data_IF_251101320198
#
_entry.id   IF_251101320198
#
_cell.length_a   1.000
_cell.length_b   1.000
_cell.length_c   1.000
_cell.angle_alpha   90.00
_cell.angle_beta   90.00
_cell.angle_gamma   90.00
#
_symmetry.space_group_name_H-M   'P 1'
#
loop_
_entity.id
_entity.type
_entity.pdbx_description
1 polymer ?
#
# COMPACT_ATOMS: atom_id res chain seq x y z
N UNK A 1 60.61 51.93 42.66
CA UNK A 1 62.18 52.13 42.27
C UNK A 1 62.64 53.27 41.70
N UNK A 2 62.26 54.04 40.78
CA UNK A 2 62.44 55.56 40.37
C UNK A 2 61.75 56.59 40.47
N UNK A 3 60.83 56.11 41.42
CA UNK A 3 59.84 57.68 41.94
C UNK A 3 60.56 57.80 43.54
N UNK A 4 61.05 56.58 44.43
CA UNK A 4 61.45 57.02 45.62
C UNK A 4 62.72 57.80 46.26
N UNK A 5 63.31 58.40 44.71
CA UNK A 5 64.31 58.78 44.53
C UNK A 5 63.97 60.79 44.55
N UNK A 6 63.43 60.93 43.89
CA UNK A 6 62.82 62.28 43.43
C UNK A 6 62.24 63.04 45.24
N UNK A 7 61.61 62.56 45.78
CA UNK A 7 61.02 63.05 47.19
C UNK A 7 61.76 63.64 48.09
N UNK A 8 62.94 62.54 47.91
CA UNK A 8 64.13 62.38 49.10
C UNK A 8 64.90 63.76 48.67
N UNK A 9 64.88 64.11 47.22
CA UNK A 9 65.49 65.49 46.99
C UNK A 9 64.90 66.44 47.03
N UNK A 10 64.00 66.66 47.69
CA UNK A 10 63.26 67.87 47.60
C UNK A 10 62.91 68.39 49.09
N UNK A 11 63.24 67.28 49.78
CA UNK A 11 62.79 67.85 51.31
C UNK A 11 64.20 68.62 51.73
N UNK A 12 65.13 67.84 51.23
CA UNK A 12 66.84 68.52 51.66
C UNK A 12 66.89 69.95 51.13
N UNK A 13 65.92 70.50 50.39
CA UNK A 13 66.68 72.06 49.42
C UNK A 13 65.41 73.17 49.56
N UNK A 14 64.57 72.68 50.93
CA UNK A 14 63.61 74.01 51.20
C UNK A 14 63.68 74.28 52.85
N UNK A 15 64.65 73.56 53.89
CA UNK A 15 65.24 74.24 54.78
C UNK A 15 66.05 75.30 55.17
N UNK A 16 66.10 75.93 53.62
CA UNK A 16 66.55 77.67 53.62
C UNK A 16 65.01 78.23 53.70
N UNK A 17 64.12 78.35 54.13
CA UNK A 17 63.23 79.71 54.17
C UNK A 17 61.75 79.08 54.35
N UNK A 18 61.53 79.76 55.80
CA UNK A 18 60.30 80.24 55.92
C UNK A 18 59.38 78.72 56.53
N UNK A 19 58.79 78.82 58.05
CA UNK A 19 57.63 78.69 58.71
C UNK A 19 57.17 77.60 58.23
N UNK A 20 56.64 76.34 58.49
CA UNK A 20 55.23 75.76 58.02
C UNK A 20 54.70 74.89 59.18
N UNK A 21 54.15 74.96 59.74
CA UNK A 21 53.66 74.56 61.58
C UNK A 21 54.11 72.94 61.50
N UNK A 22 54.19 73.04 62.50
CA UNK A 22 54.36 71.03 62.77
C UNK A 22 53.07 70.43 62.38
N UNK A 23 52.37 70.95 63.03
CA UNK A 23 50.40 70.55 62.63
C UNK A 23 50.05 70.11 61.21
N UNK A 24 50.63 70.91 60.50
CA UNK A 24 50.54 70.75 58.86
C UNK A 24 51.40 69.62 58.18
N UNK A 25 52.30 69.48 58.38
CA UNK A 25 53.61 68.33 58.11
C UNK A 25 52.76 67.17 58.78
N UNK A 26 52.11 66.79 59.70
CA UNK A 26 51.95 66.05 60.63
C UNK A 26 50.66 65.27 60.12
N UNK A 27 49.48 66.39 59.87
CA UNK A 27 48.08 66.22 59.13
C UNK A 27 48.61 65.73 57.56
N UNK A 28 49.25 65.85 56.82
CA UNK A 28 49.65 65.99 55.40
C UNK A 28 50.79 64.00 55.26
N UNK A 29 51.36 63.80 56.46
CA UNK A 29 51.93 62.61 56.73
C UNK A 29 50.81 61.32 56.81
N UNK A 30 50.12 61.93 57.77
CA UNK A 30 49.09 60.99 58.14
C UNK A 30 47.94 60.89 56.59
N UNK A 31 47.71 61.68 56.14
CA UNK A 31 46.74 61.70 54.65
C UNK A 31 47.48 60.50 54.15
N UNK A 32 49.31 61.06 53.82
CA UNK A 32 49.92 59.84 52.77
C UNK A 32 50.14 58.77 52.94
N UNK A 33 50.08 58.43 54.36
CA UNK A 33 50.21 57.33 54.94
C UNK A 33 49.09 56.38 55.24
N UNK A 34 47.57 56.96 55.36
CA UNK A 34 46.28 56.27 55.31
C UNK A 34 46.07 56.24 53.71
N UNK A 35 46.56 57.13 52.70
CA UNK A 35 46.49 56.65 51.26
C UNK A 35 46.77 55.48 50.65
N UNK A 36 48.54 55.43 51.35
CA UNK A 36 49.36 54.84 50.63
C UNK A 36 48.37 53.20 51.34
N UNK A 37 48.27 52.89 52.50
CA UNK A 37 47.63 51.96 53.18
C UNK A 37 46.19 51.50 52.39
N UNK A 38 45.39 52.33 51.87
CA UNK A 38 44.66 52.04 51.13
C UNK A 38 44.90 51.92 49.64
N UNK A 39 46.04 51.82 49.14
CA UNK A 39 46.24 51.50 47.78
C UNK A 39 46.80 50.27 47.88
N UNK A 40 47.54 49.71 49.06
CA UNK A 40 48.19 48.46 49.54
C UNK A 40 47.15 47.75 49.78
N UNK A 41 46.37 47.88 50.30
CA UNK A 41 44.95 47.02 50.38
C UNK A 41 44.20 46.80 48.96
N UNK A 42 44.49 47.54 48.17
CA UNK A 42 43.61 47.34 47.04
C UNK A 42 44.52 46.81 46.30
N UNK A 43 45.58 46.88 46.05
CA UNK A 43 46.83 46.12 45.42
C UNK A 43 47.09 44.52 46.17
N UNK A 44 46.67 44.64 47.56
CA UNK A 44 46.77 43.13 48.13
C UNK A 44 45.42 42.42 47.29
N UNK A 45 44.06 43.29 47.23
CA UNK A 45 42.90 42.64 46.84
C UNK A 45 42.81 42.17 45.42
N UNK A 46 43.50 43.22 44.45
CA UNK A 46 43.95 42.58 42.68
C UNK A 46 44.79 41.66 43.12
N UNK A 47 45.67 41.55 44.29
CA UNK A 47 46.81 40.44 43.54
C UNK A 47 46.28 38.98 43.86
N UNK A 48 45.31 38.94 44.52
CA UNK A 48 44.76 37.77 45.15
C UNK A 48 43.25 37.25 44.57
N UNK A 49 43.01 38.14 43.46
CA UNK A 49 41.91 38.05 42.43
C UNK A 49 42.04 37.54 41.18
N UNK A 50 43.46 38.04 40.87
CA UNK A 50 44.50 37.62 40.01
C UNK A 50 45.07 36.12 40.02
N UNK A 51 45.36 35.63 41.65
CA UNK A 51 45.64 34.49 41.65
C UNK A 51 44.40 33.67 41.10
N UNK A 52 43.40 33.73 42.21
CA UNK A 52 41.96 33.12 41.66
C UNK A 52 42.02 32.94 40.52
N UNK A 53 42.13 33.46 39.26
CA UNK A 53 41.78 34.01 38.16
C UNK A 53 42.55 33.13 37.51
N UNK A 54 43.80 33.06 37.66
CA UNK A 54 45.35 32.13 37.18
C UNK A 54 44.91 30.64 37.13
N UNK A 55 44.69 30.33 38.71
CA UNK A 55 44.08 28.77 39.09
C UNK A 55 42.97 28.30 38.27
N UNK A 56 41.36 29.40 37.86
CA UNK A 56 40.81 28.95 37.52
C UNK A 56 41.07 28.70 36.01
N UNK A 57 42.01 29.54 35.31
CA UNK A 57 42.30 29.41 33.92
C UNK A 57 43.12 27.48 33.92
N UNK A 58 43.91 27.71 34.77
CA UNK A 58 45.36 26.25 34.88
C UNK A 58 44.03 24.84 34.83
N UNK A 59 42.47 25.18 35.63
CA UNK A 59 41.86 24.26 35.64
C UNK A 59 41.34 24.09 34.77
N UNK A 60 40.31 24.99 34.05
CA UNK A 60 39.79 24.97 32.85
C UNK A 60 41.11 24.25 31.35
N UNK A 61 41.73 24.36 31.89
CA UNK A 61 43.14 24.16 30.69
C UNK A 61 43.47 22.86 30.64
N UNK A 62 43.72 22.35 31.77
CA UNK A 62 43.70 20.66 32.11
C UNK A 62 42.23 20.04 32.12
N UNK A 63 40.91 20.85 32.10
CA UNK A 63 39.73 19.95 31.70
C UNK A 63 39.61 19.93 30.44
N UNK A 64 40.21 20.99 29.41
CA UNK A 64 39.90 21.34 28.04
C UNK A 64 40.82 19.92 27.33
N UNK A 65 42.22 19.81 28.06
CA UNK A 65 43.43 18.52 27.35
C UNK A 65 42.14 17.11 27.48
N UNK A 66 42.20 16.87 29.04
CA UNK A 66 41.01 15.93 29.21
C UNK A 66 39.75 15.37 28.30
N UNK A 67 39.28 16.63 27.66
CA UNK A 67 37.73 16.48 26.86
C UNK A 67 38.84 16.11 25.54
N UNK A 68 39.60 17.22 25.20
CA UNK A 68 39.96 16.89 24.01
C UNK A 68 40.63 15.02 23.54
N UNK A 69 41.38 14.62 24.84
CA UNK A 69 42.12 13.04 24.90
C UNK A 69 40.82 12.56 24.52
N UNK A 70 39.84 12.39 24.93
CA UNK A 70 38.21 11.50 25.23
C UNK A 70 37.99 12.12 23.77
N UNK A 71 37.50 13.37 22.94
CA UNK A 71 37.40 13.02 21.71
C UNK A 71 38.04 12.34 20.30
N UNK A 72 39.02 12.03 20.77
CA UNK A 72 40.65 11.58 19.54
C UNK A 72 39.77 10.09 20.42
N UNK A 73 39.77 9.52 21.51
CA UNK A 73 39.46 8.35 21.61
C UNK A 73 38.03 7.84 21.06
N UNK A 74 36.88 8.81 21.07
CA UNK A 74 35.41 8.81 20.72
C UNK A 74 35.56 8.57 19.33
N UNK A 75 36.53 9.27 18.59
CA UNK A 75 36.86 9.01 16.78
C UNK A 75 36.96 8.24 16.48
N UNK A 76 38.35 8.07 16.73
CA UNK A 76 38.87 6.33 16.82
C UNK A 76 37.83 5.02 16.98
N UNK A 77 37.33 5.41 17.94
CA UNK A 77 36.32 3.92 18.30
C UNK A 77 34.84 4.06 16.79
N UNK A 78 34.28 5.35 16.61
CA UNK A 78 33.61 5.26 15.83
C UNK A 78 33.85 4.88 14.22
N UNK A 79 35.07 5.28 14.40
CA UNK A 79 35.68 4.96 12.82
C UNK A 79 35.86 3.06 12.76
N UNK A 80 36.43 2.73 14.26
CA UNK A 80 36.44 1.06 13.92
C UNK A 80 35.09 0.58 13.77
N UNK A 81 33.73 1.00 14.54
CA UNK A 81 32.81 0.71 14.42
C UNK A 81 32.08 0.84 12.64
N UNK A 82 32.60 1.89 12.11
CA UNK A 82 32.36 2.03 10.77
C UNK A 82 32.81 0.87 9.77
N UNK A 83 34.10 0.60 9.80
CA UNK A 83 34.71 -0.28 9.53
C UNK A 83 34.19 -1.86 9.88
N UNK A 84 34.18 -1.80 11.11
CA UNK A 84 33.38 -3.43 11.33
C UNK A 84 31.68 -3.91 10.92
N UNK A 85 31.20 -2.35 10.81
CA UNK A 85 29.94 -2.66 10.11
C UNK A 85 29.79 -2.87 8.32
N UNK A 86 31.01 -2.15 7.85
CA UNK A 86 31.41 -2.25 6.29
C UNK A 86 31.61 -3.70 5.93
N UNK A 87 32.26 -4.03 7.15
CA UNK A 87 33.01 -5.57 6.93
C UNK A 87 31.83 -6.88 6.81
N UNK A 88 31.22 -6.44 8.21
CA UNK A 88 29.94 -7.18 8.38
C UNK A 88 29.15 -7.28 7.22
N UNK A 89 28.58 -6.25 6.74
CA UNK A 89 27.77 -6.08 5.40
C UNK A 89 28.45 -6.78 4.11
N UNK A 90 29.71 -6.83 4.35
CA UNK A 90 30.72 -7.33 3.13
C UNK A 90 30.22 -8.80 3.21
N UNK A 91 30.78 -9.38 4.71
CA UNK A 91 30.42 -10.75 4.78
C UNK A 91 29.35 -11.34 4.75
N UNK A 92 28.02 -10.56 5.07
CA UNK A 92 26.59 -10.94 4.94
C UNK A 92 26.02 -10.70 3.54
N UNK A 93 26.88 -10.25 2.96
CA UNK A 93 27.12 -10.04 0.99
C UNK A 93 27.21 -11.47 0.54
N UNK A 94 28.52 -11.63 1.41
CA UNK A 94 29.43 -12.89 0.72
C UNK A 94 28.91 -14.16 1.23
N UNK A 95 28.34 -14.18 2.45
CA UNK A 95 28.46 -15.84 2.86
C UNK A 95 26.97 -16.54 3.00
N UNK A 96 25.82 -15.50 2.92
CA UNK A 96 24.58 -16.33 2.76
C UNK A 96 23.83 -16.43 1.47
N UNK A 97 23.49 -18.25 1.50
CA UNK A 97 22.74 -18.86 0.79
C UNK A 97 22.87 -18.94 -0.68
N UNK A 98 22.34 -20.03 -1.50
CA UNK A 98 22.12 -19.74 -2.65
C UNK A 98 21.04 -19.21 -3.04
N UNK A 99 21.00 -17.92 -3.57
CA UNK A 99 19.30 -17.37 -3.76
C UNK A 99 18.30 -18.32 -4.39
N UNK A 100 18.82 -19.25 -5.12
CA UNK A 100 17.70 -20.28 -5.82
C UNK A 100 17.40 -20.98 -4.38
N UNK A 101 17.66 -21.28 -3.46
CA UNK A 101 17.44 -22.40 -2.27
C UNK A 101 16.31 -21.54 -1.52
N UNK A 102 16.60 -20.21 -1.56
CA UNK A 102 15.57 -19.47 -1.02
C UNK A 102 14.27 -19.36 -1.67
N UNK A 103 14.36 -18.80 -2.65
CA UNK A 103 13.41 -18.63 -3.68
C UNK A 103 12.55 -20.10 -4.06
N UNK A 104 12.84 -21.41 -3.95
CA UNK A 104 12.09 -22.47 -3.92
C UNK A 104 11.71 -23.17 -2.59
N UNK A 105 12.36 -22.76 -1.31
CA UNK A 105 12.02 -23.07 -0.07
C UNK A 105 11.14 -22.44 0.67
N UNK A 106 10.93 -21.05 0.56
CA UNK A 106 10.01 -20.20 1.19
C UNK A 106 8.57 -19.70 0.48
N UNK A 107 7.21 -20.23 1.12
CA UNK A 107 6.12 -19.79 1.19
C UNK A 107 5.38 -18.65 0.92
N UNK A 108 6.84 -17.64 1.90
CA UNK A 108 6.28 -16.10 2.01
C UNK A 108 7.31 -15.11 2.50
N UNK A 109 6.70 -13.72 1.88
CA UNK A 109 7.54 -12.71 2.20
C UNK A 109 8.85 -12.66 2.15
N UNK A 110 9.80 -13.20 1.38
CA UNK A 110 11.64 -12.96 0.95
C UNK A 110 11.66 -11.21 0.99
N UNK A 111 12.47 -10.67 2.20
CA UNK A 111 13.01 -9.64 2.46
C UNK A 111 13.34 -8.83 0.90
N UNK A 112 13.02 -7.80 0.69
CA UNK A 112 13.17 -6.71 -0.33
C UNK A 112 14.13 -6.77 -0.99
N UNK A 113 15.74 -6.81 0.22
CA UNK A 113 17.30 -6.79 -0.04
C UNK A 113 17.68 -7.66 -0.78
N UNK A 114 17.14 -9.20 0.04
CA UNK A 114 17.20 -10.37 -0.96
C UNK A 114 16.92 -10.49 -2.69
N UNK A 115 15.69 -10.20 -2.26
CA UNK A 115 14.94 -10.18 -3.72
C UNK A 115 15.70 -9.12 -4.54
N UNK A 116 16.08 -8.07 -4.58
CA UNK A 116 16.74 -7.00 -5.40
C UNK A 116 18.13 -7.33 -5.53
N UNK A 117 18.86 -8.12 -4.93
CA UNK A 117 19.83 -9.24 -4.87
C UNK A 117 19.97 -10.14 -6.36
N UNK A 118 18.96 -10.85 -5.85
CA UNK A 118 18.79 -12.04 -6.80
C UNK A 118 17.95 -11.54 -8.34
N UNK A 119 17.49 -10.56 -8.12
CA UNK A 119 17.02 -9.74 -9.16
C UNK A 119 18.41 -9.41 -9.99
N UNK A 120 19.09 -8.78 -9.55
CA UNK A 120 20.29 -8.63 -10.18
C UNK A 120 21.52 -9.37 -10.27
N UNK A 121 21.16 -10.71 -9.61
CA UNK A 121 21.94 -12.28 -10.54
C UNK A 121 21.26 -12.46 -11.74
N UNK A 122 20.30 -12.93 -11.65
CA UNK A 122 19.14 -13.05 -12.83
C UNK A 122 19.32 -12.20 -13.97
N UNK A 123 19.38 -10.47 -13.93
CA UNK A 123 18.89 -9.61 -14.73
C UNK A 123 19.97 -10.00 -15.60
N UNK A 124 19.82 -10.16 -17.28
CA UNK A 124 20.83 -10.20 -18.50
C UNK A 124 21.37 -9.11 -18.65
N UNK A 125 22.45 -8.98 -19.04
CA UNK A 125 23.63 -7.75 -19.32
C UNK A 125 22.08 -7.05 -20.94
N UNK A 126 23.01 -5.93 -20.85
CA UNK A 126 22.11 -5.38 -22.28
C UNK A 126 22.48 -6.09 -23.46
N UNK A 127 23.49 -6.75 -24.00
CA UNK A 127 24.04 -7.36 -24.66
C UNK A 127 23.94 -9.10 -24.83
N UNK A 128 23.19 -9.35 -23.49
CA UNK A 128 22.65 -10.97 -23.31
C UNK A 128 22.43 -11.33 -24.64
N UNK A 129 22.80 -12.86 -24.52
CA UNK A 129 22.19 -13.72 -25.57
C UNK A 129 20.76 -13.59 -25.46
N UNK A 130 20.11 -14.86 -26.62
CA UNK A 130 18.66 -14.96 -26.55
C UNK A 130 18.34 -15.80 -25.40
N UNK A 131 19.16 -16.95 -25.40
CA UNK A 131 19.24 -18.16 -24.22
C UNK A 131 19.39 -17.30 -22.97
N UNK A 132 20.48 -16.46 -22.76
CA UNK A 132 20.08 -15.40 -21.58
C UNK A 132 18.73 -14.90 -21.21
N UNK A 133 18.31 -14.55 -21.83
CA UNK A 133 16.82 -13.94 -22.28
C UNK A 133 16.06 -14.94 -21.68
N UNK A 134 15.81 -15.99 -21.99
CA UNK A 134 15.01 -16.99 -21.89
C UNK A 134 14.74 -18.01 -20.91
N UNK A 135 16.40 -17.61 -20.62
CA UNK A 135 16.74 -18.42 -18.66
C UNK A 135 16.34 -17.23 -17.40
N UNK A 136 16.02 -16.07 -17.92
CA UNK A 136 15.79 -15.11 -17.18
C UNK A 136 14.37 -14.75 -16.94
N UNK A 137 13.53 -14.91 -17.69
CA UNK A 137 12.03 -15.48 -17.86
C UNK A 137 11.98 -16.85 -17.19
N UNK A 138 12.38 -17.64 -17.31
CA UNK A 138 11.95 -19.02 -16.63
C UNK A 138 12.51 -18.77 -15.25
N UNK A 139 13.99 -18.00 -15.43
CA UNK A 139 14.09 -17.81 -13.33
C UNK A 139 12.74 -17.04 -12.54
N UNK A 140 12.28 -16.30 -13.36
CA UNK A 140 11.51 -15.29 -12.87
C UNK A 140 9.60 -16.16 -12.92
N UNK A 141 9.45 -16.88 -13.82
CA UNK A 141 8.66 -18.05 -13.68
C UNK A 141 8.42 -18.69 -12.03
N UNK A 142 10.06 -19.07 -11.81
CA UNK A 142 9.92 -19.84 -10.31
C UNK A 142 9.32 -19.15 -9.04
N UNK A 143 10.04 -17.65 -9.27
CA UNK A 143 9.58 -16.87 -8.11
C UNK A 143 7.68 -16.69 -8.37
N UNK A 144 7.60 -16.89 -6.56
CA UNK A 144 6.20 -16.86 -5.82
C UNK A 144 5.18 -15.58 -6.24
N UNK A 145 4.19 -15.29 -6.73
CA UNK A 145 3.67 -14.09 -6.91
C UNK A 145 3.25 -13.37 -5.68
N UNK A 146 3.15 -13.46 -4.34
CA UNK A 146 3.47 -13.01 -3.22
C UNK A 146 4.63 -12.09 -2.98
N UNK A 147 5.10 -11.83 -4.00
CA UNK A 147 6.15 -10.57 -3.89
C UNK A 147 5.49 -9.07 -3.21
N UNK A 148 5.88 -9.11 -2.35
CA UNK A 148 4.91 -7.76 -1.65
C UNK A 148 5.71 -6.44 -1.60
N UNK A 149 6.63 -5.85 -2.39
CA UNK A 149 6.19 -4.35 -2.57
C UNK A 149 5.88 -4.05 -3.92
N UNK A 150 4.55 -3.51 -4.33
CA UNK A 150 4.34 -3.11 -5.94
C UNK A 150 5.63 -2.28 -6.48
N UNK A 151 6.74 -2.06 -5.85
CA UNK A 151 8.02 -1.58 -6.67
C UNK A 151 8.90 -2.59 -7.02
N UNK A 152 8.55 -3.31 -6.56
CA UNK A 152 9.69 -4.92 -7.16
C UNK A 152 8.52 -5.54 -8.30
N UNK A 153 6.87 -5.61 -8.42
CA UNK A 153 6.80 -6.01 -9.26
C UNK A 153 6.65 -4.78 -10.53
N UNK A 154 6.53 -3.88 -10.28
CA UNK A 154 6.86 -2.92 -11.54
C UNK A 154 7.91 -3.35 -12.09
N UNK A 155 9.09 -3.10 -11.06
CA UNK A 155 10.67 -3.26 -11.86
C UNK A 155 10.89 -4.12 -12.55
N UNK A 156 10.28 -5.59 -12.43
CA UNK A 156 9.98 -6.83 -13.03
C UNK A 156 9.46 -6.44 -14.20
N UNK A 157 7.97 -6.14 -14.47
CA UNK A 157 7.66 -5.59 -15.01
C UNK A 157 8.31 -4.94 -16.12
N UNK A 158 8.63 -3.98 -15.94
CA UNK A 158 9.84 -2.80 -16.54
C UNK A 158 10.92 -3.83 -17.38
N UNK A 159 11.70 -4.63 -16.05
CA UNK A 159 12.33 -5.32 -16.90
C UNK A 159 12.09 -6.73 -18.09
N UNK A 160 11.22 -6.74 -18.12
CA UNK A 160 10.60 -7.94 -18.98
C UNK A 160 10.06 -7.12 -20.76
N UNK A 161 9.15 -5.95 -20.14
CA UNK A 161 9.22 -5.21 -21.27
C UNK A 161 9.97 -4.63 -22.25
N UNK A 162 11.62 -4.41 -21.29
CA UNK A 162 12.52 -4.50 -22.01
C UNK A 162 13.27 -5.59 -22.78
N UNK A 163 12.63 -6.47 -22.73
CA UNK A 163 13.26 -7.47 -23.35
C UNK A 163 12.80 -7.50 -24.94
N UNK A 164 11.74 -6.80 -25.23
CA UNK A 164 11.09 -6.94 -26.42
C UNK A 164 9.86 -8.09 -26.59
N UNK A 165 8.87 -7.70 -27.77
CA UNK A 165 8.31 -8.28 -28.02
C UNK A 165 8.63 -10.12 -28.58
N UNK A 166 9.91 -10.25 -29.00
CA UNK A 166 10.26 -11.50 -29.57
C UNK A 166 10.71 -12.62 -28.33
N UNK A 167 10.24 -11.96 -27.13
CA UNK A 167 10.29 -13.09 -26.60
C UNK A 167 8.86 -13.32 -25.32
N UNK A 168 7.62 -12.77 -25.79
CA UNK A 168 6.30 -12.50 -25.39
C UNK A 168 5.88 -14.07 -25.76
N UNK A 169 6.53 -15.11 -26.41
CA UNK A 169 5.58 -16.19 -26.12
C UNK A 169 6.55 -17.08 -25.01
N UNK A 170 7.99 -16.68 -24.95
CA UNK A 170 8.56 -17.44 -23.42
C UNK A 170 7.95 -16.73 -22.13
N UNK A 171 6.75 -15.56 -22.49
CA UNK A 171 6.61 -15.40 -21.10
C UNK A 171 4.85 -16.40 -21.03
N UNK A 172 4.29 -16.49 -21.94
CA UNK A 172 2.95 -16.92 -21.71
C UNK A 172 2.68 -17.86 -20.57
N UNK A 173 3.81 -19.21 -20.84
CA UNK A 173 3.89 -19.98 -19.59
C UNK A 173 3.10 -19.48 -17.75
N UNK A 174 3.81 -18.60 -18.16
CA UNK A 174 3.73 -17.69 -16.43
C UNK A 174 2.69 -16.48 -16.02
N UNK A 175 2.22 -16.46 -17.20
CA UNK A 175 1.03 -15.62 -17.52
C UNK A 175 -0.42 -15.71 -15.94
N UNK A 176 -0.18 -16.71 -15.01
CA UNK A 176 -0.77 -16.30 -13.66
C UNK A 176 -0.04 -15.23 -13.09
N UNK A 177 0.99 -15.01 -12.92
CA UNK A 177 1.54 -14.14 -12.40
C UNK A 177 1.71 -12.63 -12.27
N UNK A 178 1.37 -12.19 -11.73
CA UNK A 178 0.85 -10.56 -11.62
C UNK A 178 2.01 -9.96 -12.80
N UNK A 179 3.43 -9.98 -12.06
CA UNK A 179 4.29 -9.08 -13.15
C UNK A 179 4.17 -9.50 -15.05
N UNK A 180 3.93 -11.05 -15.11
CA UNK A 180 3.99 -11.42 -16.57
C UNK A 180 2.54 -10.51 -17.27
N UNK A 181 1.83 -10.72 -15.80
CA UNK A 181 0.72 -9.96 -16.68
C UNK A 181 0.35 -8.48 -17.29
N UNK A 182 1.26 -7.74 -16.14
CA UNK A 182 1.29 -6.68 -16.16
C UNK A 182 2.58 -6.16 -17.73
N UNK A 183 3.69 -6.59 -18.23
CA UNK A 183 4.50 -7.34 -19.09
C UNK A 183 3.80 -7.68 -20.54
N UNK A 184 3.15 -8.79 -20.42
CA UNK A 184 2.23 -8.80 -21.28
C UNK A 184 1.13 -8.07 -22.22
N UNK A 185 0.45 -6.82 -20.80
CA UNK A 185 -0.63 -6.28 -21.69
C UNK A 185 0.47 -5.04 -22.75
N UNK A 186 1.51 -4.88 -22.78
CA UNK A 186 2.38 -3.69 -23.04
C UNK A 186 2.73 -4.31 -24.00
N UNK A 187 3.14 -5.76 -24.58
CA UNK A 187 3.93 -6.37 -25.30
C UNK A 187 3.04 -6.93 -26.33
N UNK A 188 1.83 -7.28 -25.99
CA UNK A 188 0.48 -8.45 -26.33
C UNK A 188 0.53 -7.17 -28.13
N UNK A 189 0.22 -8.24 -28.78
CA UNK A 189 -0.08 -7.57 -30.39
C UNK A 189 -0.99 -8.39 -30.93
N UNK A 190 -2.06 -8.01 -32.19
CA UNK A 190 -3.31 -8.83 -32.76
C UNK A 190 -2.83 -9.77 -33.03
N UNK A 191 -1.37 -10.16 -33.19
CA UNK A 191 -0.77 -11.00 -33.97
C UNK A 191 -0.68 -12.82 -33.29
N UNK A 192 -0.53 -12.43 -31.86
CA UNK A 192 -0.65 -13.14 -30.52
C UNK A 192 -1.65 -14.08 -30.50
N UNK A 193 -3.28 -13.37 -31.21
CA UNK A 193 -4.06 -14.16 -30.66
C UNK A 193 -4.43 -15.60 -30.98
N UNK A 194 -3.41 -16.15 -32.25
CA UNK A 194 -3.64 -17.58 -32.77
C UNK A 194 -2.73 -18.36 -31.42
N UNK A 195 -1.91 -18.03 -30.90
CA UNK A 195 -1.28 -18.50 -29.72
C UNK A 195 -2.11 -18.45 -28.34
N UNK A 196 -2.55 -17.12 -28.18
CA UNK A 196 -3.44 -16.96 -26.57
C UNK A 196 -4.94 -17.98 -26.78
N UNK A 197 -5.04 -18.03 -28.27
CA UNK A 197 -6.50 -19.19 -28.38
C UNK A 197 -5.55 -20.49 -27.86
N UNK A 198 -4.68 -20.87 -28.49
CA UNK A 198 -4.61 -22.33 -28.06
C UNK A 198 -4.42 -22.42 -27.02
N UNK A 199 -3.62 -21.77 -26.04
CA UNK A 199 -3.53 -21.82 -24.75
C UNK A 199 -4.69 -21.82 -23.47
N UNK A 200 -5.79 -20.90 -23.92
CA UNK A 200 -7.26 -20.79 -23.73
C UNK A 200 -8.31 -21.95 -23.83
N UNK A 201 -7.95 -22.69 -24.70
CA UNK A 201 -8.50 -23.99 -25.34
C UNK A 201 -7.93 -25.47 -24.33
N UNK A 202 -6.97 -25.04 -24.06
CA UNK A 202 -6.09 -26.50 -23.53
C UNK A 202 -6.95 -26.66 -22.09
N UNK A 203 -7.74 -27.62 -21.80
CA UNK A 203 -8.16 -28.28 -21.20
C UNK A 203 -7.82 -28.44 -19.71
N UNK A 204 -6.17 -28.87 -19.46
CA UNK A 204 -5.86 -29.36 -19.05
C UNK A 204 -4.97 -28.01 -17.77
N UNK A 205 -5.07 -26.97 -18.39
CA UNK A 205 -4.19 -25.91 -18.11
C UNK A 205 -5.30 -25.21 -17.18
N UNK A 206 -4.61 -24.78 -15.45
CA UNK A 206 -5.29 -24.11 -14.55
C UNK A 206 -4.42 -22.78 -14.55
N UNK A 207 -5.41 -21.50 -13.78
CA UNK A 207 -5.10 -20.38 -13.62
C UNK A 207 -4.99 -19.61 -15.03
N UNK A 208 -5.84 -19.27 -15.96
CA UNK A 208 -6.13 -18.79 -17.17
C UNK A 208 -6.32 -17.28 -17.24
N UNK A 209 -6.20 -16.20 -15.94
CA UNK A 209 -6.85 -15.55 -15.93
C UNK A 209 -6.27 -14.35 -16.44
N UNK A 210 -4.92 -14.10 -16.48
CA UNK A 210 -4.10 -13.28 -17.08
C UNK A 210 -3.87 -13.28 -18.80
N UNK A 211 -3.84 -14.45 -19.44
CA UNK A 211 -4.46 -15.48 -20.69
C UNK A 211 -5.85 -14.37 -21.08
N UNK A 212 -6.59 -14.63 -20.33
CA UNK A 212 -7.82 -14.02 -20.76
C UNK A 212 -8.30 -12.74 -20.74
N UNK A 213 -7.27 -11.94 -19.59
CA UNK A 213 -7.11 -10.36 -20.15
C UNK A 213 -6.43 -9.94 -21.25
N UNK A 214 -5.47 -11.15 -21.26
CA UNK A 214 -4.74 -10.07 -22.59
C UNK A 214 -5.46 -10.41 -23.69
N UNK A 215 -6.27 -11.52 -24.08
CA UNK A 215 -7.05 -12.14 -25.38
C UNK A 215 -8.21 -11.33 -25.16
N UNK A 216 -8.92 -10.79 -23.99
CA UNK A 216 -9.77 -10.06 -24.26
C UNK A 216 -9.79 -8.69 -24.18
N UNK A 217 -8.61 -8.16 -23.93
CA UNK A 217 -7.93 -6.70 -24.91
C UNK A 217 -7.77 -6.74 -26.37
N UNK A 218 -7.50 -7.88 -26.75
CA UNK A 218 -6.94 -8.06 -28.22
C UNK A 218 -8.58 -8.40 -29.15
N UNK A 219 -9.11 -9.13 -28.47
CA UNK A 219 -10.36 -9.56 -29.20
C UNK A 219 -10.92 -8.31 -30.43
N UNK A 220 -11.42 -8.59 -31.25
CA UNK A 220 -12.19 -7.92 -32.03
C UNK A 220 -13.41 -8.91 -32.88
N UNK A 221 -13.74 -8.00 -33.56
CA UNK A 221 -15.22 -8.01 -34.75
C UNK A 221 -14.54 -10.08 -35.02
N UNK A 222 -13.41 -10.40 -35.38
CA UNK A 222 -13.43 -11.19 -36.09
C UNK A 222 -13.23 -12.61 -35.35
N UNK A 223 -13.26 -12.22 -33.76
CA UNK A 223 -12.84 -13.23 -32.80
C UNK A 223 -14.09 -13.94 -32.01
N UNK A 224 -15.28 -13.57 -32.65
CA UNK A 224 -16.65 -14.06 -32.21
C UNK A 224 -17.23 -14.90 -32.32
N UNK A 225 -16.90 -15.84 -33.13
CA UNK A 225 -16.96 -17.18 -33.23
C UNK A 225 -15.89 -17.70 -32.17
N UNK A 226 -14.77 -17.55 -32.11
CA UNK A 226 -14.21 -18.19 -30.75
C UNK A 226 -14.00 -18.17 -29.52
N UNK A 227 -14.03 -17.02 -29.06
CA UNK A 227 -15.08 -16.24 -28.03
C UNK A 227 -16.53 -17.28 -27.03
N UNK A 228 -17.35 -17.27 -28.43
CA UNK A 228 -18.72 -18.14 -27.75
C UNK A 228 -18.54 -19.86 -27.72
N UNK A 229 -17.02 -20.01 -28.37
CA UNK A 229 -16.16 -21.41 -28.25
C UNK A 229 -15.69 -21.66 -27.20
N UNK A 230 -14.46 -20.82 -26.95
CA UNK A 230 -14.45 -20.63 -25.36
C UNK A 230 -14.87 -20.58 -24.19
N UNK A 231 -15.85 -20.23 -24.55
CA UNK A 231 -16.93 -19.31 -23.28
C UNK A 231 -17.31 -20.47 -22.40
N UNK A 232 -17.65 -21.60 -22.76
CA UNK A 232 -18.61 -22.92 -21.49
C UNK A 232 -17.20 -23.18 -20.59
N UNK A 233 -15.73 -23.22 -20.82
CA UNK A 233 -14.80 -23.44 -20.32
C UNK A 233 -14.09 -22.31 -19.92
N UNK A 234 -14.72 -21.22 -20.05
CA UNK A 234 -13.78 -20.04 -19.49
C UNK A 234 -14.80 -18.70 -19.52
N UNK A 235 -15.45 -18.32 -18.38
CA UNK A 235 -16.39 -17.68 -17.55
C UNK A 235 -16.01 -16.26 -17.57
N UNK A 236 -15.08 -15.77 -17.62
CA UNK A 236 -14.13 -15.00 -17.44
C UNK A 236 -13.69 -14.12 -19.23
N UNK A 237 -14.67 -14.73 -19.69
CA UNK A 237 -14.59 -14.47 -21.36
C UNK A 237 -16.04 -13.21 -21.04
N UNK A 238 -17.09 -13.01 -20.16
CA UNK A 238 -18.10 -12.63 -20.35
C UNK A 238 -17.37 -11.33 -20.23
N UNK A 239 -17.04 -10.52 -20.21
CA UNK A 239 -16.46 -9.18 -20.76
C UNK A 239 -16.26 -9.24 -22.36
N UNK A 240 -15.49 -9.48 -22.78
CA UNK A 240 -15.71 -10.01 -24.21
C UNK A 240 -17.24 -10.47 -24.52
N UNK A 241 -18.05 -11.16 -24.10
CA UNK A 241 -19.34 -11.45 -24.66
C UNK A 241 -19.99 -10.07 -24.50
N UNK A 242 -19.83 -9.02 -23.64
CA UNK A 242 -20.31 -7.75 -23.91
C UNK A 242 -19.56 -6.94 -24.58
N UNK A 243 -18.40 -7.10 -24.69
CA UNK A 243 -17.59 -5.80 -26.19
C UNK A 243 -17.91 -6.41 -27.38
N UNK A 244 -18.09 -7.55 -27.70
CA UNK A 244 -18.28 -7.74 -29.01
C UNK A 244 -19.73 -8.04 -29.70
N UNK A 245 -20.91 -7.62 -28.53
CA UNK A 245 -22.25 -7.70 -28.52
C UNK A 245 -22.71 -9.03 -28.39
N UNK A 246 -22.46 -9.90 -28.13
CA UNK A 246 -22.76 -11.52 -28.32
C UNK A 246 -23.87 -11.72 -27.07
N UNK A 247 -23.89 -11.29 -26.69
CA UNK A 247 -24.87 -11.63 -25.44
C UNK A 247 -26.14 -12.53 -25.56
N UNK A 248 -26.73 -12.56 -26.71
CA UNK A 248 -27.96 -13.24 -26.92
C UNK A 248 -27.43 -14.47 -27.89
N UNK A 249 -26.32 -14.82 -28.22
CA UNK A 249 -25.85 -15.85 -28.72
C UNK A 249 -25.03 -16.77 -27.46
N UNK A 250 -24.22 -16.05 -26.41
CA UNK A 250 -23.65 -16.42 -25.38
C UNK A 250 -24.95 -17.10 -24.33
N UNK A 251 -26.39 -16.96 -24.37
CA UNK A 251 -27.63 -16.34 -23.28
C UNK A 251 -27.45 -17.83 -22.85
N UNK A 252 -27.65 -19.11 -23.89
CA UNK A 252 -27.77 -20.52 -23.12
C UNK A 252 -26.53 -21.27 -22.52
N UNK A 253 -25.53 -20.98 -22.65
CA UNK A 253 -24.28 -20.90 -21.80
C UNK A 253 -24.13 -20.03 -20.79
N UNK A 254 -24.63 -18.87 -20.91
CA UNK A 254 -25.04 -18.02 -19.55
C UNK A 254 -26.16 -18.82 -18.45
N UNK A 255 -27.16 -19.23 -18.80
CA UNK A 255 -28.50 -19.98 -18.28
C UNK A 255 -27.41 -21.40 -18.03
N UNK A 256 -27.02 -21.89 -18.53
CA UNK A 256 -26.49 -23.35 -18.35
C UNK A 256 -25.47 -22.91 -16.69
N UNK A 257 -24.60 -22.22 -16.61
CA UNK A 257 -23.64 -21.91 -15.59
C UNK A 257 -24.26 -21.00 -14.52
N UNK A 258 -25.17 -20.44 -14.25
CA UNK A 258 -26.53 -20.27 -13.12
C UNK A 258 -27.27 -21.45 -13.25
N UNK A 259 -27.66 -22.10 -13.54
CA UNK A 259 -28.42 -23.52 -13.11
C UNK A 259 -27.92 -24.52 -12.63
N UNK A 260 -26.78 -25.06 -13.52
CA UNK A 260 -26.01 -26.04 -13.37
C UNK A 260 -24.82 -25.88 -12.59
N UNK A 261 -23.77 -24.80 -12.32
CA UNK A 261 -22.72 -24.40 -11.79
C UNK A 261 -23.07 -23.50 -10.93
N UNK A 262 -24.01 -22.87 -10.17
CA UNK A 262 -23.85 -22.40 -9.04
C UNK A 262 -23.51 -21.08 -9.24
N UNK A 263 -23.56 -20.08 -10.71
CA UNK A 263 -22.87 -19.30 -10.51
C UNK A 263 -23.93 -18.03 -9.98
N UNK A 264 -24.13 -17.11 -9.01
CA UNK A 264 -24.89 -16.07 -8.90
C UNK A 264 -24.24 -14.94 -8.75
N UNK A 265 -23.21 -14.57 -9.90
CA UNK A 265 -23.36 -12.96 -10.02
C UNK A 265 -24.57 -12.14 -10.48
N UNK A 266 -24.60 -10.92 -10.10
CA UNK A 266 -25.67 -10.04 -11.04
C UNK A 266 -25.64 -9.98 -12.40
N UNK A 267 -24.16 -9.91 -12.72
CA UNK A 267 -23.98 -9.87 -14.29
C UNK A 267 -24.34 -11.00 -15.09
N UNK A 268 -24.49 -12.34 -14.59
CA UNK A 268 -24.91 -13.23 -15.48
C UNK A 268 -26.52 -13.08 -15.30
N UNK A 269 -27.23 -12.95 -14.34
CA UNK A 269 -28.70 -12.24 -14.48
C UNK A 269 -28.68 -11.21 -15.35
N UNK A 270 -27.70 -10.25 -15.16
CA UNK A 270 -28.23 -8.97 -16.27
C UNK A 270 -27.97 -9.30 -17.99
N UNK A 271 -27.56 -10.11 -18.17
CA UNK A 271 -27.04 -10.80 -19.58
C UNK A 271 -28.63 -11.57 -19.74
N UNK A 272 -28.90 -12.42 -18.34
CA UNK A 272 -30.45 -13.01 -19.11
C UNK A 272 -31.37 -12.20 -19.06
N UNK A 273 -31.58 -11.57 -18.09
CA UNK A 273 -33.14 -11.08 -18.34
C UNK A 273 -32.69 -9.75 -19.23
N UNK A 274 -31.68 -8.87 -19.86
CA UNK A 274 -32.06 -8.16 -20.92
C UNK A 274 -32.07 -8.88 -22.25
N UNK A 275 -31.86 -9.88 -21.99
CA UNK A 275 -31.34 -10.98 -23.67
C UNK A 275 -32.88 -11.53 -23.75
N UNK A 276 -33.90 -11.93 -22.78
CA UNK A 276 -34.78 -13.04 -22.96
C UNK A 276 -35.87 -12.22 -22.81
N UNK A 277 -37.15 -12.93 -23.85
CA UNK A 277 -38.22 -12.29 -23.69
C UNK A 277 -38.68 -12.28 -22.31
N UNK A 278 -39.60 -11.36 -21.83
CA UNK A 278 -40.63 -11.62 -20.67
C UNK A 278 -41.27 -12.57 -20.13
N UNK A 279 -41.57 -13.56 -21.09
CA UNK A 279 -41.94 -14.92 -20.93
C UNK A 279 -40.31 -16.14 -20.66
N UNK A 280 -40.00 -16.04 -21.55
CA UNK A 280 -38.36 -16.92 -20.66
C UNK A 280 -37.51 -16.55 -20.37
N UNK A 281 -37.41 -15.41 -19.82
CA UNK A 281 -37.10 -14.77 -18.22
C UNK A 281 -37.94 -15.28 -17.10
N UNK A 282 -39.00 -15.11 -17.31
CA UNK A 282 -39.71 -15.86 -15.98
C UNK A 282 -39.83 -17.25 -16.15
N UNK A 283 -39.93 -17.73 -17.21
CA UNK A 283 -39.40 -19.80 -16.74
C UNK A 283 -38.11 -19.35 -16.37
N UNK A 284 -37.09 -19.16 -16.77
CA UNK A 284 -35.40 -19.44 -16.54
C UNK A 284 -35.68 -18.52 -14.35
N UNK A 285 -36.38 -17.70 -14.12
CA UNK A 285 -36.37 -17.29 -12.79
C UNK A 285 -36.69 -18.49 -12.38
N UNK A 286 -38.91 -18.85 -12.56
CA UNK A 286 -39.14 -19.96 -11.65
C UNK A 286 -38.05 -21.18 -11.34
N UNK A 287 -37.70 -21.61 -12.85
CA UNK A 287 -36.83 -22.80 -12.28
C UNK A 287 -35.27 -22.48 -11.21
N UNK A 288 -34.76 -20.95 -12.12
CA UNK A 288 -33.42 -20.84 -10.89
C UNK A 288 -33.84 -21.18 -9.59
N UNK A 289 -35.06 -20.24 -9.32
CA UNK A 289 -35.53 -20.09 -7.66
C UNK A 289 -36.10 -21.47 -7.16
N UNK A 290 -37.10 -22.28 -7.73
CA UNK A 290 -36.78 -24.03 -6.94
C UNK A 290 -35.31 -24.60 -7.00
N UNK A 291 -34.73 -24.35 -7.76
CA UNK A 291 -33.34 -25.18 -8.06
C UNK A 291 -32.40 -24.53 -6.56
N UNK A 292 -32.75 -22.90 -5.86
CA UNK A 292 -32.61 -22.03 -4.85
C UNK A 292 -32.84 -22.72 -3.64
N UNK A 293 -34.49 -22.27 -3.74
CA UNK A 293 -35.17 -23.16 -2.62
C UNK A 293 -34.81 -24.32 -2.13
N UNK A 294 -34.20 -25.56 -2.89
CA UNK A 294 -33.68 -26.80 -2.96
C UNK A 294 -32.12 -27.31 -1.85
N UNK A 295 -31.56 -25.55 -1.73
CA UNK A 295 -30.46 -26.11 -1.43
C UNK A 295 -30.31 -25.34 0.01
N UNK A 296 -31.06 -25.76 1.05
CA UNK A 296 -30.95 -24.68 2.27
C UNK A 296 -29.77 -25.10 3.06
N UNK A 297 -29.39 -25.74 3.17
CA UNK A 297 -27.81 -26.39 3.75
C UNK A 297 -26.46 -26.11 3.58
N UNK A 298 -26.34 -26.01 2.25
CA UNK A 298 -25.11 -25.19 1.73
C UNK A 298 -25.16 -23.67 1.48
N UNK A 299 -25.72 -23.28 2.61
CA UNK A 299 -26.10 -21.78 1.70
C UNK A 299 -25.45 -20.51 2.90
N UNK A 300 -24.04 -20.55 2.45
CA UNK A 300 -23.78 -19.19 1.89
C UNK A 300 -24.69 -18.72 1.26
N UNK A 301 -25.74 -19.14 0.54
CA UNK A 301 -26.76 -19.08 -0.40
C UNK A 301 -27.77 -18.30 -0.22
N UNK A 302 -28.06 -18.20 1.11
CA UNK A 302 -29.07 -18.06 1.91
C UNK A 302 -29.09 -16.44 1.65
N UNK A 303 -27.95 -16.05 1.97
CA UNK A 303 -27.93 -14.47 1.99
C UNK A 303 -27.03 -13.46 1.01
N UNK A 304 -27.19 -14.38 -0.59
CA UNK A 304 -26.77 -13.56 -1.44
C UNK A 304 -27.99 -12.28 -1.75
N UNK A 305 -27.97 -11.09 -0.83
CA UNK A 305 -28.70 -10.13 -1.21
C UNK A 305 -28.71 -9.17 -2.18
N UNK A 306 -27.00 -9.23 -2.61
CA UNK A 306 -27.13 -8.38 -3.52
C UNK A 306 -27.74 -8.83 -5.12
N UNK A 307 -27.89 -9.90 -4.83
CA UNK A 307 -28.78 -11.12 -5.91
C UNK A 307 -30.28 -10.73 -5.90
N UNK A 308 -30.74 -11.15 -4.29
CA UNK A 308 -31.81 -11.04 -4.42
C UNK A 308 -32.38 -9.53 -4.44
N UNK A 309 -31.73 -8.55 -3.92
CA UNK A 309 -32.00 -6.73 -4.52
C UNK A 309 -32.02 -6.88 -5.77
N UNK A 310 -31.05 -7.28 -6.57
CA UNK A 310 -31.10 -7.11 -8.23
C UNK A 310 -32.60 -7.78 -8.65
N UNK A 311 -32.61 -8.82 -8.75
CA UNK A 311 -34.20 -9.26 -8.66
C UNK A 311 -35.22 -8.72 -8.44
N UNK A 312 -35.28 -8.24 -7.06
CA UNK A 312 -36.29 -7.74 -6.35
C UNK A 312 -36.49 -6.16 -7.23
N UNK A 313 -35.71 -5.66 -7.66
CA UNK A 313 -35.20 -4.18 -8.47
C UNK A 313 -35.95 -4.70 -9.52
N UNK A 314 -36.25 -5.87 -10.42
CA UNK A 314 -36.52 -6.12 -11.42
C UNK A 314 -38.16 -6.46 -11.78
N UNK A 315 -38.88 -6.56 -10.22
CA UNK A 315 -39.97 -6.75 -10.28
C UNK A 315 -40.45 -8.53 -9.94
N UNK A 316 -39.33 -9.36 -9.18
CA UNK A 316 -39.28 -10.63 -9.20
C UNK A 316 -39.63 -10.85 -7.90
N UNK A 317 -41.13 -10.42 -8.17
CA UNK A 317 -41.91 -11.05 -6.31
C UNK A 317 -41.02 -11.93 -5.30
N UNK A 318 -40.70 -13.24 -6.30
CA UNK A 318 -40.38 -14.25 -4.44
C UNK A 318 -39.10 -13.84 -4.37
N UNK A 319 -38.14 -13.23 -4.76
CA UNK A 319 -36.91 -12.37 -4.49
C UNK A 319 -37.43 -11.26 -3.59
N UNK A 320 -38.44 -9.82 -3.63
CA UNK A 320 -38.35 -9.67 -2.74
C UNK A 320 -38.74 -10.01 -1.72
N UNK A 321 -39.83 -11.06 -1.55
CA UNK A 321 -40.52 -11.75 -0.19
C UNK A 321 -39.67 -11.93 0.50
N UNK A 322 -38.24 -12.82 -0.18
CA UNK A 322 -37.23 -13.43 0.58
C UNK A 322 -36.45 -12.38 1.03
N UNK A 323 -36.17 -11.54 0.06
CA UNK A 323 -35.32 -9.86 1.10
C UNK A 323 -36.06 -9.39 1.97
N UNK A 324 -37.07 -9.11 1.97
CA UNK A 324 -37.66 -8.61 3.48
C UNK A 324 -37.67 -9.35 4.10
N UNK A 325 -38.31 -11.29 4.08
CA UNK A 325 -38.25 -11.71 5.04
C UNK A 325 -37.07 -11.71 5.97
N UNK A 326 -35.82 -12.03 5.02
CA UNK A 326 -34.44 -11.68 5.52
C UNK A 326 -33.46 -10.75 5.76
N UNK A 327 -34.03 -9.75 5.36
CA UNK A 327 -33.85 -8.35 5.69
C UNK A 327 -33.20 -7.82 7.30
N UNK A 328 -33.92 -8.25 8.53
CA UNK A 328 -33.46 -8.25 9.41
C UNK A 328 -32.28 -8.86 9.58
N UNK A 329 -31.28 -9.98 9.65
CA UNK A 329 -30.19 -10.84 9.67
C UNK A 329 -29.13 -9.77 8.84
N UNK A 330 -29.73 -8.65 8.15
CA UNK A 330 -28.26 -8.13 7.13
C UNK A 330 -28.12 -6.49 8.17
N UNK A 331 -28.42 -7.11 9.50
CA UNK A 331 -28.48 -5.74 10.44
C UNK A 331 -27.13 -4.86 10.19
N UNK A 332 -27.76 -3.28 10.55
CA UNK A 332 -26.98 -2.31 10.91
C UNK A 332 -25.76 -1.92 9.79
N UNK A 333 -26.43 -1.86 8.34
CA UNK A 333 -25.56 -1.31 6.72
C UNK A 333 -26.76 -0.51 6.27
N UNK A 334 -26.72 1.06 7.03
CA UNK A 334 -27.53 2.07 6.40
C UNK A 334 -27.80 2.13 4.88
N UNK A 335 -26.76 1.67 3.66
CA UNK A 335 -26.64 1.64 2.56
C UNK A 335 -27.52 0.25 2.32
N UNK A 336 -27.81 -0.66 2.40
CA UNK A 336 -28.33 -1.37 2.97
C UNK A 336 -29.79 -1.65 2.65
N UNK A 337 -29.94 -1.36 3.45
CA UNK A 337 -31.08 -0.86 4.39
C UNK A 337 -31.87 0.08 3.28
N UNK A 338 -31.49 1.34 3.17
CA UNK A 338 -32.35 2.37 2.67
C UNK A 338 -32.38 1.70 0.90
N UNK A 339 -31.76 0.90 0.77
CA UNK A 339 -32.05 0.08 -0.76
C UNK A 339 -33.39 -0.64 -0.31
N UNK A 340 -33.28 -1.51 0.48
CA UNK A 340 -34.30 -2.78 0.40
C UNK A 340 -35.62 -1.86 0.96
N UNK A 341 -35.20 -0.83 1.69
CA UNK A 341 -36.50 0.09 2.14
C UNK A 341 -36.98 0.58 1.05
N UNK A 342 -36.74 1.44 0.00
CA UNK A 342 -36.87 2.10 -0.90
C UNK A 342 -37.55 1.26 -2.13
N UNK A 343 -38.06 0.16 -2.22
CA UNK A 343 -38.53 -0.71 -2.77
C UNK A 343 -40.40 -1.38 -2.30
N UNK A 344 -40.24 -1.05 -1.15
CA UNK A 344 -41.72 -1.01 -0.15
C UNK A 344 -42.39 -0.04 0.05
N UNK A 345 -43.19 0.39 0.53
CA UNK A 345 -43.95 1.82 1.55
C UNK A 345 -43.15 1.97 2.79
N UNK A 346 -42.62 1.04 3.33
CA UNK A 346 -42.83 0.95 4.99
C UNK A 346 -41.50 1.72 5.22
N UNK A 347 -41.26 1.89 6.79
CA UNK A 347 -40.45 3.18 6.88
C UNK A 347 -39.33 2.33 7.90
N UNK A 348 -39.41 1.06 7.62
CA UNK A 348 -38.55 0.14 8.70
C UNK A 348 -38.19 -1.01 8.56
N UNK A 349 -37.31 -1.41 8.75
CA UNK A 349 -37.29 -3.22 7.96
C UNK A 349 -38.47 -4.00 8.72
N UNK A 350 -38.41 -3.83 9.91
CA UNK A 350 -39.60 -4.74 11.03
C UNK A 350 -40.92 -4.33 9.91
N UNK A 351 -41.80 -3.20 9.86
CA UNK A 351 -42.59 -3.16 8.82
C UNK A 351 -42.85 -3.65 7.61
N UNK A 352 -41.26 -3.39 7.54
CA UNK A 352 -41.48 -3.89 5.86
C UNK A 352 -41.76 -5.81 5.61
N UNK A 353 -41.17 -6.22 6.43
CA UNK A 353 -41.35 -7.24 6.36
C UNK A 353 -42.36 -7.74 6.81
N UNK A 354 -43.07 -7.42 7.94
CA UNK A 354 -44.47 -7.59 8.00
C UNK A 354 -45.56 -6.92 7.34
N UNK A 355 -45.22 -6.22 6.59
CA UNK A 355 -46.44 -5.24 5.35
C UNK A 355 -46.08 -7.00 4.00
N UNK A 356 -45.22 -7.27 3.87
CA UNK A 356 -44.59 -8.16 3.00
C UNK A 356 -45.62 -9.50 2.94
N UNK A 357 -45.49 -9.98 4.68
CA UNK A 357 -45.81 -10.81 5.44
C UNK A 357 -47.60 -11.01 5.22
N UNK A 358 -48.28 -9.93 5.77
CA UNK A 358 -49.46 -9.50 5.48
C UNK A 358 -50.05 -9.60 3.82
N UNK A 359 -49.29 -8.60 2.89
CA UNK A 359 -49.93 -9.13 1.44
C UNK A 359 -48.80 -9.97 0.42
N UNK A 360 -47.84 -10.51 0.83
CA UNK A 360 -47.54 -11.51 -0.34
C UNK A 360 -47.78 -12.73 -1.60
N UNK A 361 -49.71 -12.75 -1.39
CA UNK A 361 -49.82 -12.86 -2.42
C UNK A 361 -50.84 -12.03 -3.35
N UNK A 362 -50.85 -10.85 -3.00
CA UNK A 362 -51.37 -9.58 -3.61
C UNK A 362 -50.46 -8.79 -4.25
N UNK A 363 -49.02 -8.83 -3.80
CA UNK A 363 -47.77 -8.15 -4.30
C UNK A 363 -47.70 -7.66 -5.68
N UNK A 364 -47.56 -6.88 -6.28
CA UNK A 364 -47.48 -6.06 -7.67
C UNK A 364 -46.01 -5.16 -7.80
N UNK A 365 -45.60 -5.59 -8.90
CA UNK A 365 -44.56 -4.41 -9.09
C UNK A 365 -45.11 -3.10 -9.69
N UNK A 366 -44.66 -1.69 -9.18
CA UNK A 366 -45.01 -0.81 -10.60
C UNK A 366 -43.33 -0.37 -11.01
N UNK A 367 -43.37 -0.61 -11.87
CA UNK A 367 -42.23 -0.43 -12.68
C UNK A 367 -41.31 0.91 -13.10
N UNK A 368 -42.58 2.07 -12.97
CA UNK A 368 -41.85 3.01 -13.30
C UNK A 368 -41.92 3.60 -12.04
N UNK A 369 -42.18 2.88 -10.84
CA UNK A 369 -41.61 3.83 -9.67
C UNK A 369 -40.55 3.08 -8.96
N UNK A 370 -40.17 1.69 -9.38
CA UNK A 370 -39.36 0.46 -9.02
C UNK A 370 -39.87 0.85 -7.88
N UNK A 371 -41.35 0.10 -7.47
CA UNK A 371 -41.48 -0.25 -6.00
C UNK A 371 -42.88 -1.32 -5.91
N UNK A 372 -43.02 -2.23 -4.89
CA UNK A 372 -43.79 -3.31 -4.66
C UNK A 372 -45.06 -2.12 -3.76
N UNK A 373 -46.47 -3.11 -4.36
CA UNK A 373 -47.29 -2.14 -4.09
C UNK A 373 -48.27 -3.35 -3.85
N UNK A 374 -49.95 -3.12 -3.24
CA UNK A 374 -50.57 -4.11 -3.49
C UNK A 374 -51.87 -4.00 -4.39
N UNK A 375 -52.28 -4.94 -5.16
CA UNK A 375 -53.35 -4.76 -6.53
C UNK A 375 -54.35 -3.69 -5.13
N UNK A 376 -54.42 -2.87 -5.88
CA UNK A 376 -56.04 -2.01 -5.58
C UNK A 376 -56.75 -3.06 -6.10
N UNK A 377 -58.00 -3.49 -5.55
CA UNK A 377 -59.00 -4.18 -5.60
C UNK A 377 -59.90 -3.32 -6.58
N UNK A 378 -60.11 -3.56 -8.00
CA UNK A 378 -61.26 -3.19 -8.03
C UNK A 378 -62.26 -2.71 -7.88
N UNK A 379 -62.35 -1.45 -7.59
CA UNK A 379 -63.39 -0.51 -7.02
C UNK A 379 -65.06 -1.06 -7.97
N UNK A 380 -65.73 -2.32 -7.38
CA UNK A 380 -66.92 -2.61 -8.33
C UNK A 380 -68.41 -1.32 -8.19
#
# INVERSE_FOLDING_TARGET
MKQQIACALSVSLFALTGCVSVSEFTRQAEFYRNELSAKDKQLAECAAKLTVKQAECEAANTEKIKLSARLEEAEKKSLVLTKEQAEFRAKVEQEYIPVAEIIENTEYNLPAAVLNRYLKQITPSADASPAEKRKYIHALGQLHDSINPNFLRQKISASLIALGHDFFNDMLPYMDKSFFQQAGAVLATPADKPALKALLMNPNRSGRYGLINLYASLADESDKADVLKMLPQNPNLLPCVTKLGLEKEALPIVKQWVLEKGNHSTSYFAIILKNSSDTEAGEFLDTFWQAYLKNPEGSRFGYNMELLLYLAQKGFIPAFVRLAETAPFFGNDPYRTGRILALGPAGSIGDLAEWVRKNKDSLVFDKEKTQYTVKKAAAK
#
